data_IF_572458139011
#
_entry.id   IF_572458139011
#
_cell.length_a   1.000
_cell.length_b   1.000
_cell.length_c   1.000
_cell.angle_alpha   90.00
_cell.angle_beta   90.00
_cell.angle_gamma   90.00
#
_symmetry.space_group_name_H-M   'P 1'
#
loop_
_entity.id
_entity.type
_entity.pdbx_description
1 polymer ?
#
# COMPACT_ATOMS: atom_id res chain seq x y z
N UNK A 1 -9.44 -10.58 7.53
CA UNK A 1 -8.56 -10.40 6.02
C UNK A 1 -7.27 -10.04 5.71
N UNK A 2 -7.44 -8.27 5.36
CA UNK A 2 -6.70 -7.20 5.06
C UNK A 2 -6.54 -6.12 5.92
N UNK A 3 -6.79 -5.99 7.31
CA UNK A 3 -6.05 -5.69 8.37
C UNK A 3 -4.65 -6.61 8.95
N UNK A 4 -4.97 -7.59 8.72
CA UNK A 4 -3.59 -8.76 9.35
C UNK A 4 -2.61 -8.38 7.84
N UNK A 5 -3.26 -8.51 6.79
CA UNK A 5 -2.24 -8.35 5.77
C UNK A 5 -0.74 -7.11 5.99
N UNK A 6 -1.68 -5.96 6.76
CA UNK A 6 -0.82 -4.71 7.27
C UNK A 6 -0.06 -5.11 8.20
N UNK A 7 -0.81 -5.50 9.49
CA UNK A 7 -0.35 -5.84 10.92
C UNK A 7 0.77 -6.79 10.94
N UNK A 8 0.32 -8.33 9.65
CA UNK A 8 1.35 -9.32 10.16
C UNK A 8 1.84 -9.36 8.78
N UNK A 9 1.43 -9.11 7.57
CA UNK A 9 2.07 -9.18 5.87
C UNK A 9 3.38 -8.20 6.11
N UNK A 10 4.15 -8.67 5.13
CA UNK A 10 5.45 -7.66 4.60
C UNK A 10 5.60 -6.14 4.51
N UNK A 11 4.23 -5.61 4.77
CA UNK A 11 4.24 -4.37 4.59
C UNK A 11 4.51 -3.83 6.25
N UNK A 12 4.49 -4.70 7.10
CA UNK A 12 4.81 -4.63 9.04
C UNK A 12 4.56 -3.10 9.33
N UNK A 13 3.51 -2.48 8.76
CA UNK A 13 2.90 -1.11 8.87
C UNK A 13 1.86 -0.90 10.02
N UNK A 14 2.33 -0.82 11.59
CA UNK A 14 1.24 -0.67 12.56
C UNK A 14 0.90 0.43 12.89
N UNK A 15 -0.50 1.35 12.80
CA UNK A 15 -0.67 2.44 13.23
C UNK A 15 -1.03 2.08 14.96
N UNK A 16 -0.71 3.11 15.66
CA UNK A 16 -1.36 2.45 17.29
C UNK A 16 -2.78 3.59 17.00
N UNK A 17 -3.76 2.69 17.77
CA UNK A 17 -5.03 3.09 18.24
C UNK A 17 -5.90 2.73 16.72
N UNK A 18 -5.03 2.66 15.61
CA UNK A 18 -5.91 2.34 13.99
C UNK A 18 -5.83 0.95 13.78
N UNK A 19 -7.17 0.49 13.17
CA UNK A 19 -7.33 -0.47 12.20
C UNK A 19 -6.84 -0.03 10.70
N UNK A 20 -5.52 -0.37 9.86
CA UNK A 20 -6.10 -0.26 8.82
C UNK A 20 -6.20 -1.24 8.21
N UNK A 21 -6.66 -1.45 6.94
CA UNK A 21 -7.36 -2.37 5.98
C UNK A 21 -6.02 -2.11 5.00
N UNK A 22 -5.36 -3.01 4.11
CA UNK A 22 -4.55 -2.22 2.95
C UNK A 22 -3.56 -3.59 2.17
N UNK A 23 -3.08 -3.47 0.89
CA UNK A 23 -2.60 -4.43 0.43
C UNK A 23 -1.37 -3.96 -0.90
N UNK A 24 -0.50 -4.70 -0.90
CA UNK A 24 0.32 -3.93 -1.54
C UNK A 24 0.46 -5.19 -2.75
N UNK A 25 0.61 -4.69 -4.39
CA UNK A 25 0.64 -5.16 -5.80
C UNK A 25 2.22 -5.04 -6.29
N UNK A 26 2.64 -6.18 -6.92
CA UNK A 26 3.86 -5.69 -7.65
C UNK A 26 3.49 -6.56 -8.81
N UNK A 27 3.18 -5.85 -10.43
CA UNK A 27 2.58 -5.99 -11.43
C UNK A 27 3.46 -6.35 -12.65
N UNK A 28 3.92 -7.33 -13.04
CA UNK A 28 4.87 -7.16 -14.73
C UNK A 28 3.93 -6.34 -15.49
N UNK A 29 4.88 -5.33 -16.13
CA UNK A 29 4.06 -4.69 -17.40
C UNK A 29 3.97 -5.54 -18.63
N UNK A 30 2.96 -5.76 -19.21
CA UNK A 30 2.82 -6.55 -20.41
C UNK A 30 3.59 -5.54 -21.55
N UNK A 31 4.22 -6.59 -22.40
CA UNK A 31 5.25 -5.84 -23.74
C UNK A 31 4.00 -6.28 -24.93
N UNK A 32 3.99 -4.67 -25.42
CA UNK A 32 2.68 -4.85 -26.55
C UNK A 32 3.89 -5.65 -28.11
N UNK A 33 5.49 -5.51 -27.49
CA UNK A 33 5.88 -6.17 -29.09
C UNK A 33 6.02 -7.53 -29.27
N UNK A 34 5.84 -8.13 -27.98
CA UNK A 34 6.39 -9.73 -28.38
C UNK A 34 5.16 -10.21 -27.55
N UNK A 35 4.00 -9.64 -27.16
CA UNK A 35 2.74 -10.21 -26.22
C UNK A 35 2.89 -11.52 -25.12
N UNK A 36 4.08 -10.83 -24.36
CA UNK A 36 4.79 -11.27 -23.15
C UNK A 36 4.15 -10.40 -21.63
N UNK A 37 5.04 -10.29 -20.92
CA UNK A 37 5.57 -9.37 -20.25
C UNK A 37 7.36 -8.82 -20.59
N UNK A 38 7.19 -7.35 -20.06
CA UNK A 38 8.35 -6.93 -19.92
C UNK A 38 9.42 -7.45 -18.78
N UNK A 39 10.96 -7.19 -19.03
CA UNK A 39 11.72 -7.28 -18.19
C UNK A 39 11.41 -7.48 -16.44
N UNK A 40 11.46 -8.49 -16.25
CA UNK A 40 11.11 -8.79 -14.75
C UNK A 40 10.88 -7.10 -13.33
N UNK A 41 12.07 -6.51 -13.89
CA UNK A 41 12.59 -5.43 -13.03
C UNK A 41 11.74 -4.29 -13.54
N UNK A 42 10.81 -4.64 -14.32
CA UNK A 42 10.17 -3.20 -14.97
C UNK A 42 8.81 -3.91 -14.22
N UNK A 43 8.69 -3.39 -13.14
CA UNK A 43 7.32 -3.86 -12.58
C UNK A 43 6.45 -2.27 -12.30
N UNK A 44 5.12 -2.54 -11.96
CA UNK A 44 4.40 -1.94 -11.16
C UNK A 44 3.89 -1.87 -9.74
N UNK A 45 4.56 -1.05 -8.82
CA UNK A 45 3.93 -1.15 -7.46
C UNK A 45 2.87 -0.84 -7.12
N UNK A 46 1.92 -1.19 -6.38
CA UNK A 46 0.52 -0.73 -5.76
C UNK A 46 1.11 -0.93 -4.77
N UNK A 47 -0.40 0.02 -3.58
CA UNK A 47 -0.99 -0.31 -2.47
C UNK A 47 -2.06 0.25 -2.44
N UNK A 48 -3.12 -0.28 -1.81
CA UNK A 48 -4.18 -0.27 -1.92
C UNK A 48 -4.64 -0.21 -0.31
N UNK A 49 -5.37 0.92 0.37
CA UNK A 49 -5.96 0.81 1.50
C UNK A 49 -6.92 2.02 1.90
N UNK A 50 -7.18 1.58 3.18
CA UNK A 50 -8.39 2.30 3.82
C UNK A 50 -8.44 2.24 5.50
N UNK A 51 -8.80 3.51 6.00
CA UNK A 51 -8.53 3.42 7.31
C UNK A 51 -10.16 4.58 7.95
N UNK A 52 -10.60 4.40 8.85
CA UNK A 52 -10.29 3.03 10.10
C UNK A 52 -11.07 1.84 9.31
N UNK A 53 -10.12 0.77 9.77
CA UNK A 53 -10.91 -0.62 8.60
C UNK A 53 -12.38 -0.77 8.79
N UNK A 54 -13.10 -0.63 9.73
CA UNK A 54 -13.72 -0.99 10.46
C UNK A 54 -15.16 -0.06 9.85
N UNK A 55 -14.38 1.52 9.79
CA UNK A 55 -15.93 2.42 9.56
C UNK A 55 -15.20 3.47 8.91
N UNK A 56 -14.87 3.02 7.26
CA UNK A 56 -13.72 4.20 6.62
C UNK A 56 -14.05 5.48 6.00
N UNK A 57 -13.33 6.45 6.43
CA UNK A 57 -13.57 7.47 6.07
C UNK A 57 -12.56 7.99 4.90
N UNK A 58 -11.60 7.39 4.54
CA UNK A 58 -10.89 7.49 3.07
C UNK A 58 -10.02 6.43 2.64
N UNK A 59 -10.11 6.32 1.50
CA UNK A 59 -8.90 5.52 0.51
C UNK A 59 -8.01 5.92 0.02
N UNK A 60 -7.02 5.07 0.11
CA UNK A 60 -5.77 5.50 -0.76
C UNK A 60 -5.10 4.58 -1.54
N UNK A 61 -4.46 4.93 -2.74
CA UNK A 61 -4.17 4.27 -3.18
C UNK A 61 -2.63 4.86 -4.17
N UNK A 62 -1.51 4.22 -4.10
CA UNK A 62 -0.44 4.85 -4.55
C UNK A 62 0.11 3.49 -5.32
N UNK A 63 0.35 4.38 -6.32
CA UNK A 63 0.78 3.72 -7.55
C UNK A 63 2.46 4.65 -7.84
N UNK A 64 3.14 3.28 -8.40
CA UNK A 64 4.62 3.93 -9.25
C UNK A 64 5.16 2.87 -10.19
N UNK A 65 5.40 3.59 -11.56
CA UNK A 65 5.23 2.39 -12.46
C UNK A 65 7.31 2.54 -12.80
N UNK A 66 7.39 1.98 -13.12
CA UNK A 66 9.36 0.99 -13.05
C UNK A 66 9.60 1.97 -11.90
N UNK A 67 9.44 0.98 -10.71
CA UNK A 67 10.19 1.85 -9.74
C UNK A 67 12.15 1.21 -9.75
N UNK A 68 13.24 2.37 -9.75
CA UNK A 68 14.09 1.79 -9.91
C UNK A 68 14.72 0.98 -8.53
N UNK A 69 15.63 -0.01 -8.50
CA UNK A 69 16.62 -0.33 -7.68
C UNK A 69 15.98 -1.28 -6.93
N UNK A 70 14.05 -0.92 -6.55
CA UNK A 70 13.28 -2.10 -5.80
C UNK A 70 12.63 -2.98 -6.46
N UNK A 71 12.73 -3.82 -5.90
CA UNK A 71 11.44 -5.32 -6.20
C UNK A 71 10.31 -5.46 -5.93
N UNK A 72 9.66 -4.97 -4.70
CA UNK A 72 8.44 -5.20 -4.27
C UNK A 72 8.17 -3.89 -3.79
N UNK A 73 6.41 -3.84 -3.90
CA UNK A 73 5.82 -2.86 -3.82
C UNK A 73 5.83 -2.54 -2.07
N UNK A 74 6.11 -3.51 -1.23
CA UNK A 74 5.76 -3.72 0.32
C UNK A 74 7.42 -2.70 0.63
N UNK A 75 8.48 -2.85 -0.17
CA UNK A 75 10.04 -1.90 0.27
C UNK A 75 10.14 -0.46 -0.18
N UNK A 76 8.89 -0.56 -0.94
CA UNK A 76 8.66 1.13 -1.59
C UNK A 76 7.42 1.98 -1.27
N UNK A 77 6.65 1.69 -1.19
CA UNK A 77 5.23 1.67 -0.52
C UNK A 77 4.81 2.17 0.57
N UNK A 78 5.24 0.85 1.32
CA UNK A 78 4.66 0.75 3.02
C UNK A 78 4.95 2.19 3.65
N UNK A 79 6.27 2.88 3.50
CA UNK A 79 6.53 3.59 4.89
C UNK A 79 5.84 4.97 4.41
N UNK A 80 5.15 4.89 2.94
CA UNK A 80 4.41 6.04 2.31
C UNK A 80 3.16 6.04 2.71
N UNK A 81 2.62 4.95 2.39
CA UNK A 81 1.01 4.84 2.80
C UNK A 81 0.74 4.72 4.25
N UNK A 82 1.61 4.32 4.62
CA UNK A 82 2.45 4.59 6.43
C UNK A 82 1.85 6.21 7.02
N UNK A 83 2.60 7.04 6.13
CA UNK A 83 2.47 8.31 6.40
C UNK A 83 1.43 9.01 6.25
N UNK A 84 1.48 8.97 5.16
CA UNK A 84 0.21 9.50 4.58
C UNK A 84 -1.13 8.91 5.63
N UNK A 85 -1.77 8.18 5.87
CA UNK A 85 -2.54 7.68 6.70
C UNK A 85 -2.52 8.07 7.85
N UNK A 86 -1.37 8.13 8.64
CA UNK A 86 -1.25 9.08 9.98
C UNK A 86 -1.39 10.58 9.39
N UNK A 87 -1.25 10.85 8.42
CA UNK A 87 -1.50 12.09 8.41
C UNK A 87 -3.38 12.38 8.15
N UNK A 88 -3.16 11.70 7.60
CA UNK A 88 -5.34 12.20 6.93
C UNK A 88 -5.86 11.57 7.98
N UNK A 89 -5.60 10.69 9.27
CA UNK A 89 -6.33 10.52 10.74
C UNK A 89 -6.20 11.52 11.38
N UNK A 90 -5.22 12.39 11.09
CA UNK A 90 -4.65 13.57 12.47
C UNK A 90 -5.55 14.47 11.62
N UNK A 91 -5.76 14.54 10.09
CA UNK A 91 -6.35 15.61 9.84
C UNK A 91 -8.17 15.80 9.55
N UNK A 92 -8.51 14.30 9.56
CA UNK A 92 -9.89 14.40 9.93
C UNK A 92 -10.46 14.00 11.42
N UNK A 93 -9.13 14.27 12.13
CA UNK A 93 -9.69 14.14 13.50
C UNK A 93 -10.62 13.10 13.77
N UNK A 94 -9.78 12.13 13.41
CA UNK A 94 -10.47 10.19 13.46
C UNK A 94 -9.86 9.95 14.60
N UNK A 95 -10.98 9.76 15.56
CA UNK A 95 -10.35 9.31 17.39
C UNK A 95 -9.73 7.78 17.30
N UNK A 96 -8.47 7.60 17.63
CA UNK A 96 -7.97 6.26 18.11
C UNK A 96 -8.80 5.14 18.80
N UNK A 97 -9.14 3.92 18.37
CA UNK A 97 -9.69 2.73 19.44
C UNK A 97 -8.46 2.56 20.27
N UNK A 98 -9.19 2.98 21.91
CA UNK A 98 -8.30 2.39 22.94
C UNK A 98 -7.49 1.98 23.24
#
# INVERSE_FOLDING_TARGET
MLVSTVNNGYDKIKLKGYDVAGKTGTAQIPDPKTGGYLDSSETIHTFVGWAPASNPKFIILLKIDKPKGINFASNSLASSFANITRYLLNYYEIPPRE
#
